data_IF_596076398534
#
_entry.id   IF_596076398534
#
_cell.length_a   1.000
_cell.length_b   1.000
_cell.length_c   1.000
_cell.angle_alpha   90.00
_cell.angle_beta   90.00
_cell.angle_gamma   90.00
#
_symmetry.space_group_name_H-M   'P 1'
#
loop_
_entity.id
_entity.type
_entity.pdbx_description
1 polymer ?
#
# COMPACT_ATOMS: atom_id res chain seq x y z
N UNK A 1 -30.54 20.00 -1.44
CA UNK A 1 -29.67 20.93 -2.47
C UNK A 1 -28.46 19.45 -2.45
N UNK A 2 -28.58 18.33 -3.49
CA UNK A 2 -27.51 16.91 -3.63
C UNK A 2 -26.55 17.88 -4.45
N UNK A 3 -25.68 18.00 -4.04
CA UNK A 3 -24.33 18.43 -4.91
C UNK A 3 -23.18 17.46 -4.82
N UNK A 4 -23.10 16.19 -5.24
CA UNK A 4 -21.45 15.28 -4.53
C UNK A 4 -21.44 14.49 -5.34
N UNK A 5 -21.92 14.21 -7.07
CA UNK A 5 -21.80 12.76 -7.73
C UNK A 5 -20.22 12.85 -8.08
N UNK A 6 -19.78 13.58 -8.44
CA UNK A 6 -18.41 13.49 -8.69
C UNK A 6 -17.26 13.69 -7.67
N UNK A 7 -17.60 14.35 -6.69
CA UNK A 7 -16.48 13.98 -5.47
C UNK A 7 -16.03 12.95 -4.98
N UNK A 8 -17.24 11.72 -4.92
CA UNK A 8 -17.36 10.25 -4.55
C UNK A 8 -16.60 9.56 -5.31
N UNK A 9 -16.48 10.50 -6.65
CA UNK A 9 -15.80 9.57 -8.00
C UNK A 9 -14.16 9.51 -8.02
N UNK A 10 -13.89 11.35 -7.52
CA UNK A 10 -12.46 11.77 -8.25
C UNK A 10 -12.04 10.90 -6.46
N UNK A 11 -12.28 10.84 -4.85
CA UNK A 11 -11.91 10.54 -4.04
C UNK A 11 -11.55 8.93 -4.37
N UNK A 12 -12.90 8.15 -4.91
CA UNK A 12 -12.13 6.78 -4.98
C UNK A 12 -11.24 6.59 -5.99
N UNK A 13 -11.03 7.28 -7.08
CA UNK A 13 -9.82 7.66 -8.05
C UNK A 13 -8.51 7.66 -6.96
N UNK A 14 -8.40 8.71 -6.39
CA UNK A 14 -7.39 8.80 -5.81
C UNK A 14 -7.15 7.89 -4.89
N UNK A 15 -7.79 7.17 -3.91
CA UNK A 15 -7.94 6.26 -3.16
C UNK A 15 -7.13 5.03 -4.30
N UNK A 16 -7.77 4.66 -5.49
CA UNK A 16 -7.35 4.11 -5.97
C UNK A 16 -5.70 3.95 -6.24
N UNK A 17 -5.52 5.11 -6.38
CA UNK A 17 -4.02 5.03 -7.28
C UNK A 17 -3.09 5.41 -5.96
N UNK A 18 -3.33 5.81 -4.94
CA UNK A 18 -2.59 5.42 -3.43
C UNK A 18 -2.11 4.23 -3.04
N UNK A 19 -3.13 3.53 -3.28
CA UNK A 19 -3.85 1.72 -3.05
C UNK A 19 -3.06 1.52 -3.56
N UNK A 20 -2.70 1.19 -5.23
CA UNK A 20 -2.02 0.48 -5.96
C UNK A 20 -0.67 1.09 -6.37
N UNK A 21 -0.56 2.53 -5.87
CA UNK A 21 1.19 3.01 -5.39
C UNK A 21 1.79 2.60 -4.01
N UNK A 22 1.09 2.20 -3.12
CA UNK A 22 1.37 1.26 -1.74
C UNK A 22 1.41 -0.13 -2.21
N UNK A 23 0.88 -0.85 -2.77
CA UNK A 23 0.65 -2.29 -3.37
C UNK A 23 2.21 -2.32 -3.81
N UNK A 24 2.25 -1.37 -5.31
CA UNK A 24 3.51 -1.42 -5.59
C UNK A 24 4.94 -1.18 -5.05
N UNK A 25 4.89 -0.36 -4.15
CA UNK A 25 5.80 0.09 -3.13
C UNK A 25 6.41 -1.47 -2.34
N UNK A 26 5.34 -1.76 -1.77
CA UNK A 26 5.63 -2.86 -0.70
C UNK A 26 6.22 -3.90 -1.84
N UNK A 27 5.82 -4.34 -3.07
CA UNK A 27 6.44 -4.92 -3.70
C UNK A 27 7.60 -5.22 -4.40
N UNK A 28 8.14 -3.25 -4.15
CA UNK A 28 9.41 -3.63 -4.45
C UNK A 28 9.99 -3.17 -3.29
N UNK A 29 10.22 -2.93 -1.96
CA UNK A 29 10.82 -3.06 -0.70
C UNK A 29 10.72 -4.50 -0.62
N UNK A 30 9.96 -5.53 -0.81
CA UNK A 30 10.22 -7.23 -0.69
C UNK A 30 11.14 -7.55 -1.73
N UNK A 31 11.42 -7.08 -3.00
CA UNK A 31 12.44 -7.55 -3.97
C UNK A 31 13.71 -6.95 -3.26
N UNK A 32 13.74 -5.54 -2.66
CA UNK A 32 15.39 -5.18 -2.07
C UNK A 32 15.48 -6.02 -0.90
N UNK A 33 14.73 -6.57 0.16
CA UNK A 33 14.58 -7.28 0.96
C UNK A 33 15.38 -8.67 0.79
N UNK A 34 14.70 -9.38 -0.51
CA UNK A 34 15.29 -10.64 -1.35
C UNK A 34 16.58 -10.36 -1.36
N UNK A 35 17.15 -9.15 -2.32
CA UNK A 35 18.37 -8.47 -3.06
C UNK A 35 19.36 -8.77 -2.04
N UNK A 36 18.78 -7.99 -0.84
CA UNK A 36 19.96 -7.79 0.51
C UNK A 36 20.54 -9.73 1.13
N UNK A 37 19.06 -10.09 1.27
CA UNK A 37 19.40 -11.40 2.18
C UNK A 37 20.38 -12.23 1.12
N UNK A 38 20.13 -12.20 -0.25
CA UNK A 38 20.44 -12.87 -1.04
C UNK A 38 22.28 -12.82 -0.90
N UNK A 39 22.67 -11.20 -1.02
CA UNK A 39 23.76 -10.93 -0.98
C UNK A 39 24.65 -10.72 0.64
N UNK A 40 23.97 -10.66 1.75
CA UNK A 40 24.97 -10.13 2.49
C UNK A 40 24.43 -11.34 3.67
N UNK A 41 23.66 -12.02 3.38
CA UNK A 41 22.77 -13.15 4.51
C UNK A 41 21.88 -12.79 5.37
N UNK A 42 21.66 -11.22 5.93
CA UNK A 42 20.60 -10.85 6.73
C UNK A 42 20.15 -9.42 6.14
N UNK A 43 18.81 -8.60 6.78
CA UNK A 43 18.60 -7.32 5.99
C UNK A 43 18.35 -7.12 7.26
N UNK A 44 18.40 -5.60 7.38
CA UNK A 44 18.92 -4.73 8.36
C UNK A 44 17.97 -3.39 8.54
N UNK A 45 16.90 -3.35 8.53
CA UNK A 45 16.38 -1.87 7.98
C UNK A 45 15.95 -1.14 9.05
N UNK A 46 17.11 -0.71 9.60
CA UNK A 46 16.92 0.91 10.36
C UNK A 46 17.11 2.09 10.33
N UNK A 47 15.44 2.42 10.20
CA UNK A 47 14.88 3.60 9.87
C UNK A 47 15.31 4.23 11.37
N UNK A 48 16.20 5.59 11.18
CA UNK A 48 16.22 6.84 12.00
C UNK A 48 15.52 7.38 12.45
N UNK A 49 15.11 7.91 11.47
CA UNK A 49 13.62 9.21 11.43
C UNK A 49 12.34 9.07 12.01
N UNK A 50 12.27 9.03 13.06
CA UNK A 50 10.92 8.56 13.79
C UNK A 50 9.67 9.09 12.84
N UNK A 51 9.41 10.08 12.02
CA UNK A 51 8.48 10.49 11.23
C UNK A 51 8.29 9.64 10.34
N UNK A 52 9.24 9.30 9.48
CA UNK A 52 9.62 8.28 8.07
C UNK A 52 9.20 7.17 8.49
N UNK A 53 9.36 6.37 9.36
CA UNK A 53 9.44 5.06 10.49
C UNK A 53 7.54 5.36 10.73
N UNK A 54 6.95 6.23 11.23
CA UNK A 54 5.31 6.45 11.63
C UNK A 54 5.02 6.30 9.66
N UNK A 55 5.85 6.91 9.32
CA UNK A 55 4.60 7.07 7.60
C UNK A 55 4.38 5.88 7.28
N UNK A 56 5.69 5.23 7.22
CA UNK A 56 5.74 3.49 6.81
C UNK A 56 5.03 2.75 7.38
N UNK A 57 4.79 2.78 8.45
CA UNK A 57 3.55 2.30 10.03
C UNK A 57 2.75 2.32 9.16
N UNK A 58 1.98 3.77 9.08
CA UNK A 58 0.64 4.16 8.49
C UNK A 58 0.61 3.55 7.37
N UNK A 59 1.51 3.59 6.22
CA UNK A 59 1.17 3.40 4.96
C UNK A 59 1.01 2.04 5.00
N UNK A 60 2.00 0.75 5.45
CA UNK A 60 1.45 -0.66 5.64
C UNK A 60 0.18 -0.78 6.15
N UNK A 61 -0.17 -0.07 6.99
CA UNK A 61 -1.74 -0.55 7.44
C UNK A 61 -2.60 -0.14 6.82
N UNK A 62 -2.43 1.01 5.43
CA UNK A 62 -3.17 1.29 4.80
C UNK A 62 -3.28 0.35 3.76
N UNK A 63 -2.08 0.10 3.28
CA UNK A 63 -1.90 -1.41 2.04
C UNK A 63 -2.45 -2.52 2.21
N UNK A 64 -2.34 -3.13 3.53
CA UNK A 64 -3.01 -4.16 4.16
C UNK A 64 -5.21 -4.18 3.91
N UNK A 65 -5.23 -2.62 4.97
CA UNK A 65 -6.39 -2.55 4.31
C UNK A 65 -7.34 -2.71 3.27
N UNK A 66 -6.16 -2.35 1.99
CA UNK A 66 -6.94 -1.72 0.99
C UNK A 66 -6.55 -2.85 0.06
N UNK A 67 -5.35 -3.97 0.56
CA UNK A 67 -5.71 -5.17 0.15
C UNK A 67 -6.77 -6.24 0.05
N UNK A 68 -7.05 -5.77 1.36
CA UNK A 68 -8.22 -6.82 1.73
C UNK A 68 -9.69 -6.38 1.33
N UNK A 69 -9.54 -4.90 0.80
CA UNK A 69 -10.72 -4.46 0.23
C UNK A 69 -11.02 -4.80 -1.28
N UNK A 70 -9.55 -5.12 -2.23
CA UNK A 70 -9.28 -4.87 -3.39
C UNK A 70 -9.55 -6.95 -3.50
N UNK A 71 -9.21 -7.63 -3.01
CA UNK A 71 -9.22 -8.94 -2.84
C UNK A 71 -10.62 -9.57 -2.37
N UNK A 72 -11.46 -8.70 -1.51
CA UNK A 72 -13.14 -9.13 -1.42
C UNK A 72 -13.78 -8.95 -2.65
N UNK A 73 -13.33 -7.74 -3.24
CA UNK A 73 -14.26 -6.83 -4.61
C UNK A 73 -13.75 -8.22 -5.65
N UNK A 74 -12.82 -8.46 -5.96
CA UNK A 74 -11.75 -9.40 -6.84
C UNK A 74 -12.80 -10.57 -6.61
N UNK A 75 -12.97 -11.24 -5.46
CA UNK A 75 -13.50 -12.49 -5.35
C UNK A 75 -15.16 -12.74 -5.41
N UNK A 76 -15.71 -11.14 -5.07
CA UNK A 76 -17.41 -10.99 -5.29
C UNK A 76 -17.25 -10.89 -6.70
N UNK A 77 -16.33 -10.08 -7.33
CA UNK A 77 -16.73 -10.14 -9.62
C UNK A 77 -16.82 -11.65 -10.37
N UNK A 78 -15.39 -12.76 -9.62
CA UNK A 78 -15.67 -14.08 -9.83
C UNK A 78 -16.63 -14.94 -9.30
N UNK A 79 -16.96 -14.74 -8.04
CA UNK A 79 -18.28 -15.43 -7.60
C UNK A 79 -19.88 -14.77 -8.80
#
# INVERSE_FOLDING_TARGET
>A
MKTAPKLDHRMRTLFHILGLSCLGGAVFLQILVFTDILQHGYFVAIEKNPAILMLELILTAFALIYFIYIYQYLMRAIR
#
